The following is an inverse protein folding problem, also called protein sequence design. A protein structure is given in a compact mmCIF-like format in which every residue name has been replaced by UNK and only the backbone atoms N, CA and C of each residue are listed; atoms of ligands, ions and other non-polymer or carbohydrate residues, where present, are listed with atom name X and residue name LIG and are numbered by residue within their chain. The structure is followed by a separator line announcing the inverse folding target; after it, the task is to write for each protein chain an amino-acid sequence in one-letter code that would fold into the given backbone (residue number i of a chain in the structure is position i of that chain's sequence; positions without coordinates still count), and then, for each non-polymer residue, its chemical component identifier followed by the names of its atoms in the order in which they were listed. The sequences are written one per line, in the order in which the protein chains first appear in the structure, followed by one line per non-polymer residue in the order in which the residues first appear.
data_IF_731681388628
#
_entry.id   IF_731681388628
#
_cell.length_a   1.000
_cell.length_b   1.000
_cell.length_c   1.000
_cell.angle_alpha   90.00
_cell.angle_beta   90.00
_cell.angle_gamma   90.00
#
_symmetry.space_group_name_H-M   'P 1'
#
loop_
_entity.id
_entity.type
_entity.pdbx_description
1 polymer ?
#
# COMPACT_ATOMS: atom_id res chain seq x y z
N UNK A 1 -9.67 -63.94 56.54
CA UNK A 1 -8.03 -63.84 57.02
C UNK A 1 -7.20 -63.82 55.41
N UNK A 2 -6.19 -62.50 55.54
CA UNK A 2 -5.17 -62.56 54.12
C UNK A 2 -5.75 -62.79 53.20
N UNK A 3 -5.22 -61.93 51.98
CA UNK A 3 -4.19 -60.60 51.66
C UNK A 3 -4.31 -60.72 50.19
N UNK A 4 -3.93 -59.35 50.45
CA UNK A 4 -2.91 -58.50 48.79
C UNK A 4 -3.58 -57.93 48.21
N UNK A 5 -4.02 -56.80 47.44
CA UNK A 5 -2.94 -55.82 47.43
C UNK A 5 -2.60 -56.06 46.04
N UNK A 6 -2.79 -55.63 44.95
CA UNK A 6 -2.25 -55.38 43.71
C UNK A 6 -2.85 -54.02 43.06
N UNK A 7 -2.40 -52.88 43.58
CA UNK A 7 -1.70 -51.95 42.47
C UNK A 7 -1.70 -52.26 41.04
N UNK A 8 -2.65 -51.61 39.70
CA UNK A 8 -2.47 -51.52 38.69
C UNK A 8 -2.54 -49.56 38.78
N UNK A 9 -1.11 -49.09 38.57
CA UNK A 9 -0.85 -47.88 38.54
C UNK A 9 -1.13 -47.87 36.60
N UNK A 10 -2.20 -47.38 36.08
CA UNK A 10 -2.38 -46.62 35.02
C UNK A 10 -2.35 -45.22 35.27
N UNK A 11 -1.28 -44.58 35.36
CA UNK A 11 -0.50 -43.74 34.88
C UNK A 11 -0.45 -43.36 33.41
N UNK A 12 -1.55 -43.07 32.73
CA UNK A 12 -1.61 -42.07 31.45
C UNK A 12 -0.50 -41.45 31.50
N UNK A 13 0.77 -41.87 30.98
CA UNK A 13 1.94 -40.30 30.83
C UNK A 13 0.64 -39.56 29.33
N UNK A 14 0.04 -38.60 30.14
CA UNK A 14 -0.09 -37.57 29.30
C UNK A 14 1.39 -37.00 28.50
N UNK A 15 1.83 -37.69 27.89
CA UNK A 15 2.39 -36.86 26.71
C UNK A 15 1.54 -35.42 26.04
N UNK A 16 2.31 -34.42 26.99
CA UNK A 16 1.92 -33.33 26.19
C UNK A 16 3.36 -33.16 25.01
N UNK A 17 2.83 -33.61 23.93
CA UNK A 17 3.16 -33.73 22.96
C UNK A 17 3.06 -31.87 22.83
N UNK A 18 4.00 -30.93 23.47
CA UNK A 18 4.25 -29.91 22.46
C UNK A 18 4.29 -30.18 21.17
N UNK A 19 3.16 -29.85 20.81
CA UNK A 19 3.07 -29.93 18.80
C UNK A 19 4.06 -28.64 18.71
N UNK A 20 5.80 -28.78 18.34
CA UNK A 20 6.61 -27.58 17.95
C UNK A 20 5.53 -27.01 16.83
N UNK A 21 5.28 -25.75 17.09
CA UNK A 21 4.68 -24.89 16.29
C UNK A 21 4.94 -25.27 14.76
N UNK A 22 4.55 -25.57 14.25
CA UNK A 22 4.69 -25.86 12.61
C UNK A 22 5.32 -24.35 12.41
N UNK A 23 6.34 -23.70 12.64
CA UNK A 23 6.91 -22.56 11.88
C UNK A 23 5.59 -22.00 10.71
N UNK A 24 5.05 -21.35 10.74
CA UNK A 24 4.48 -20.33 9.61
C UNK A 24 5.71 -19.49 8.53
N UNK A 25 6.30 -20.21 7.88
CA UNK A 25 7.16 -20.21 7.37
C UNK A 25 7.23 -21.54 6.42
N UNK A 26 8.02 -20.98 5.44
CA UNK A 26 8.90 -21.56 4.30
C UNK A 26 10.32 -21.20 4.25
N UNK A 27 11.52 -21.77 4.21
CA UNK A 27 12.57 -21.53 4.37
C UNK A 27 12.88 -20.36 5.11
N UNK A 28 12.32 -20.00 6.02
CA UNK A 28 12.56 -18.34 6.98
C UNK A 28 11.96 -17.29 6.70
N UNK A 29 10.70 -17.91 5.57
CA UNK A 29 9.88 -16.83 4.98
C UNK A 29 8.27 -16.66 5.49
N UNK A 30 8.28 -16.00 6.34
CA UNK A 30 6.87 -15.73 7.15
C UNK A 30 5.72 -16.28 6.27
N UNK A 31 4.78 -16.49 5.82
CA UNK A 31 3.69 -16.68 5.33
C UNK A 31 2.96 -15.72 4.96
N UNK A 32 2.56 -14.59 3.68
CA UNK A 32 1.33 -13.72 3.50
C UNK A 32 0.08 -14.15 3.35
N UNK A 33 -0.20 -13.31 2.80
CA UNK A 33 -1.92 -14.09 2.31
C UNK A 33 -1.94 -13.06 0.92
N UNK A 34 -3.37 -13.82 -0.10
CA UNK A 34 -4.53 -12.85 -0.95
C UNK A 34 -5.22 -12.96 -0.47
N UNK A 35 -6.41 -12.04 -0.65
CA UNK A 35 -7.23 -12.17 -0.91
C UNK A 35 -8.17 -12.11 -2.43
N UNK A 36 -8.62 -13.21 -2.96
CA UNK A 36 -9.30 -13.56 -4.08
C UNK A 36 -10.37 -12.47 -4.43
N UNK A 37 -10.79 -12.52 -5.72
CA UNK A 37 -11.83 -11.30 -6.18
C UNK A 37 -13.51 -11.88 -5.46
N UNK A 38 -13.30 -13.19 -5.20
CA UNK A 38 -14.54 -13.91 -4.06
C UNK A 38 -14.65 -13.35 -2.86
N UNK A 39 -13.62 -12.68 -2.38
CA UNK A 39 -13.14 -12.49 -0.49
C UNK A 39 -12.64 -13.11 -0.07
N UNK A 40 -12.31 -14.57 -0.35
CA UNK A 40 -11.74 -16.03 0.17
C UNK A 40 -10.10 -15.44 0.35
N UNK A 41 -9.97 -16.06 1.72
CA UNK A 41 -8.46 -15.38 1.94
C UNK A 41 -7.08 -17.07 2.02
N UNK A 42 -6.77 -16.77 1.50
CA UNK A 42 -5.50 -17.92 1.05
C UNK A 42 -4.58 -17.93 1.67
N UNK A 43 -3.39 -18.30 2.72
CA UNK A 43 -2.17 -18.52 3.54
C UNK A 43 -1.45 -19.13 1.84
N UNK A 44 0.08 -18.25 2.23
CA UNK A 44 0.62 -18.77 1.01
C UNK A 44 2.14 -18.31 0.91
N UNK A 45 3.15 -17.90 0.26
CA UNK A 45 4.62 -17.40 0.12
C UNK A 45 3.95 -16.50 -0.97
N UNK A 46 4.09 -14.88 -0.58
CA UNK A 46 4.30 -13.76 -1.67
C UNK A 46 5.74 -13.67 -1.71
N UNK A 47 5.30 -13.23 -2.72
CA UNK A 47 7.06 -12.45 -3.29
C UNK A 47 6.41 -11.22 -4.32
N UNK A 48 7.01 -9.65 -3.99
CA UNK A 48 6.73 -8.55 -4.85
C UNK A 48 7.98 -9.23 -6.29
N UNK A 49 7.11 -8.31 -7.04
CA UNK A 49 7.51 -8.28 -8.24
C UNK A 49 8.42 -7.40 -8.38
N UNK A 50 8.38 -5.81 -7.89
CA UNK A 50 9.77 -5.26 -7.73
C UNK A 50 10.80 -5.45 -6.77
N UNK A 51 11.57 -4.57 -6.15
CA UNK A 51 12.42 -4.20 -5.04
C UNK A 51 12.28 -3.19 -4.49
N UNK A 52 13.49 -2.84 -3.52
CA UNK A 52 13.27 -1.41 -2.79
C UNK A 52 13.42 -0.73 -3.52
N UNK A 53 14.20 -0.92 -4.54
CA UNK A 53 14.57 0.43 -5.68
C UNK A 53 13.92 0.39 -6.78
N UNK A 54 13.10 -0.42 -6.77
CA UNK A 54 11.71 -0.43 -8.18
C UNK A 54 10.44 -0.55 -7.23
N UNK A 55 10.20 -0.20 -6.26
CA UNK A 55 8.89 -0.37 -5.90
C UNK A 55 7.39 -0.38 -6.60
N UNK A 56 7.60 0.54 -7.65
CA UNK A 56 6.13 1.11 -8.68
C UNK A 56 6.05 -0.82 -9.29
N UNK A 57 7.11 -1.38 -9.28
CA UNK A 57 6.37 -2.51 -10.43
C UNK A 57 5.76 -3.17 -9.49
N UNK A 58 5.51 -3.12 -7.81
CA UNK A 58 4.57 -4.14 -6.73
C UNK A 58 3.23 -3.85 -6.97
N UNK A 59 3.14 -2.26 -8.02
CA UNK A 59 1.66 -1.77 -8.06
C UNK A 59 0.75 -2.53 -9.33
N UNK A 60 1.63 -3.05 -10.15
CA UNK A 60 1.16 -3.65 -10.92
C UNK A 60 0.50 -5.44 -10.89
N UNK A 61 1.78 -6.03 -10.40
CA UNK A 61 1.52 -7.02 -10.14
C UNK A 61 2.23 -7.70 -8.97
N UNK A 62 1.94 -9.05 -8.14
CA UNK A 62 2.24 -9.82 -7.11
C UNK A 62 2.55 -11.28 -7.44
N UNK A 63 3.72 -12.05 -7.29
CA UNK A 63 3.52 -13.57 -7.23
C UNK A 63 3.15 -14.36 -5.52
N UNK A 64 2.52 -15.49 -5.71
CA UNK A 64 1.91 -16.08 -5.24
C UNK A 64 2.25 -17.56 -5.10
N UNK A 65 2.13 -18.03 -3.96
CA UNK A 65 1.67 -19.72 -4.12
C UNK A 65 1.28 -19.58 -3.07
N UNK A 66 0.30 -21.12 -3.02
CA UNK A 66 -0.51 -21.10 -1.65
C UNK A 66 0.29 -22.14 -1.03
N UNK A 67 0.18 -22.39 0.70
CA UNK A 67 0.97 -23.36 1.28
C UNK A 67 0.62 -24.50 0.82
N UNK A 68 -0.51 -25.00 0.36
CA UNK A 68 -1.10 -26.18 -0.46
C UNK A 68 -0.38 -26.85 -1.70
N UNK A 69 0.18 -25.98 -2.54
CA UNK A 69 1.02 -26.42 -3.59
C UNK A 69 2.68 -26.01 -3.53
N UNK A 70 3.32 -25.94 -2.29
CA UNK A 70 4.13 -26.16 -1.92
C UNK A 70 5.02 -27.50 -1.81
N UNK A 71 5.95 -27.80 -2.78
CA UNK A 71 6.38 -29.20 -2.38
C UNK A 71 7.85 -29.31 -1.61
N UNK A 72 8.06 -29.44 -0.69
CA UNK A 72 8.23 -29.17 0.66
C UNK A 72 9.21 -29.95 0.92
N UNK A 73 9.15 -31.88 -0.18
CA UNK A 73 10.02 -32.69 -0.01
C UNK A 73 10.97 -32.18 -1.23
N UNK A 74 10.87 -31.28 -2.20
CA UNK A 74 11.94 -30.94 -3.42
C UNK A 74 12.08 -29.53 -3.23
N UNK A 75 11.81 -28.89 -2.03
CA UNK A 75 12.36 -27.33 -2.06
C UNK A 75 11.75 -26.48 -3.41
N UNK A 76 10.65 -26.68 -3.47
CA UNK A 76 10.29 -25.80 -5.34
C UNK A 76 8.88 -25.43 -4.80
N UNK A 77 8.41 -23.85 -5.17
CA UNK A 77 7.39 -23.03 -5.53
C UNK A 77 7.36 -22.94 -6.71
N UNK A 78 6.27 -23.00 -7.01
CA UNK A 78 5.08 -22.31 -8.65
C UNK A 78 4.64 -21.71 -8.28
N UNK A 79 5.55 -20.16 -8.45
CA UNK A 79 4.21 -19.15 -8.20
C UNK A 79 3.20 -18.62 -9.53
N UNK A 80 2.50 -18.36 -9.21
CA UNK A 80 1.17 -17.49 -10.20
C UNK A 80 1.87 -16.22 -10.23
N UNK A 81 1.47 -15.41 -11.18
CA UNK A 81 1.81 -14.15 -10.65
C UNK A 81 0.05 -13.92 -10.92
N UNK A 82 -0.15 -12.74 -10.26
CA UNK A 82 -1.68 -11.99 -10.62
C UNK A 82 -1.20 -10.38 -10.61
N UNK A 83 -1.92 -9.99 -11.43
CA UNK A 83 -2.42 -8.75 -11.62
C UNK A 83 -3.19 -7.89 -10.56
N UNK A 84 -3.03 -6.30 -10.46
CA UNK A 84 -4.41 -6.18 -9.54
C UNK A 84 -5.80 -6.37 -9.96
N UNK A 85 -6.22 -6.70 -10.94
CA UNK A 85 -7.48 -6.86 -11.12
C UNK A 85 -7.97 -7.98 -11.00
N UNK A 86 -7.14 -9.12 -10.96
CA UNK A 86 -7.26 -10.86 -10.74
C UNK A 86 -7.32 -10.66 -8.99
N UNK A 87 -7.21 -10.30 -8.02
CA UNK A 87 -6.83 -10.32 -6.52
C UNK A 87 -7.46 -8.91 -6.01
N UNK A 88 -8.26 -8.67 -4.76
CA UNK A 88 -8.19 -8.04 -3.76
C UNK A 88 -7.52 -7.38 -3.18
N UNK A 89 -6.66 -7.88 -2.62
CA UNK A 89 -5.92 -7.96 -1.76
C UNK A 89 -4.11 -8.43 -1.60
N UNK A 90 -3.26 -8.30 -1.11
CA UNK A 90 -1.86 -9.27 -0.48
C UNK A 90 -1.45 -8.49 0.27
N UNK A 91 -1.11 -9.43 1.36
CA UNK A 91 -0.25 -9.12 2.45
C UNK A 91 1.17 -9.73 2.32
N UNK A 92 2.24 -9.21 2.59
CA UNK A 92 3.69 -9.71 2.93
C UNK A 92 4.23 -9.22 4.23
N UNK A 93 4.92 -10.13 4.94
CA UNK A 93 6.21 -9.55 5.54
C UNK A 93 7.23 -9.08 4.97
N UNK A 94 7.64 -7.96 5.94
CA UNK A 94 8.98 -7.26 5.41
C UNK A 94 9.67 -7.55 6.68
N UNK A 95 10.43 -8.37 6.94
CA UNK A 95 10.86 -8.55 8.22
C UNK A 95 9.80 -8.93 9.21
N UNK A 96 9.53 -8.59 10.50
CA UNK A 96 8.52 -8.64 10.90
C UNK A 96 7.27 -7.90 10.91
N UNK A 97 7.37 -6.99 10.34
CA UNK A 97 6.21 -6.06 9.72
C UNK A 97 5.40 -6.37 8.74
N UNK A 98 3.86 -6.91 8.65
CA UNK A 98 3.26 -6.93 7.60
C UNK A 98 2.79 -5.62 6.24
N UNK A 99 2.99 -5.68 5.54
CA UNK A 99 2.33 -4.82 4.71
C UNK A 99 1.47 -5.37 3.89
N UNK A 100 0.09 -4.55 3.81
CA UNK A 100 -0.90 -4.77 2.93
C UNK A 100 -1.30 -4.07 2.14
N UNK A 101 -1.54 -4.81 0.57
CA UNK A 101 -1.79 -4.16 -0.10
C UNK A 101 -2.50 -4.44 -1.19
N UNK A 102 -3.72 -3.11 -1.69
CA UNK A 102 -5.62 -3.62 -1.95
C UNK A 102 -5.24 -2.96 -3.35
N UNK A 103 -5.94 -3.85 -4.45
CA UNK A 103 -6.54 -3.50 -5.48
C UNK A 103 -7.31 -2.20 -5.63
N UNK A 104 -6.99 -1.14 -6.23
CA UNK A 104 -7.38 0.04 -5.72
C UNK A 104 -7.93 0.92 -7.30
N UNK A 105 -8.49 1.29 -7.69
CA UNK A 105 -9.02 2.27 -9.01
C UNK A 105 -8.48 3.17 -8.91
N UNK A 106 -7.51 4.15 -9.54
CA UNK A 106 -6.84 5.32 -9.04
C UNK A 106 -6.50 5.44 -10.47
N UNK A 107 -6.39 7.07 -10.84
CA UNK A 107 -5.57 7.74 -12.05
C UNK A 107 -4.11 8.31 -11.61
N UNK A 108 -3.37 8.11 -11.69
CA UNK A 108 -2.24 9.30 -11.47
C UNK A 108 -2.19 10.01 -12.24
N UNK A 109 -2.89 11.13 -12.39
CA UNK A 109 -2.60 12.60 -12.88
C UNK A 109 -1.28 13.12 -13.05
N UNK A 110 -0.96 12.89 -11.90
CA UNK A 110 0.17 14.11 -11.74
C UNK A 110 1.85 13.40 -12.39
N UNK A 111 1.74 11.85 -12.63
CA UNK A 111 2.84 11.03 -13.28
C UNK A 111 2.86 11.43 -14.91
N UNK A 112 1.21 11.30 -15.31
CA UNK A 112 0.73 11.28 -17.17
C UNK A 112 0.97 13.21 -17.31
N UNK A 113 0.99 13.71 -16.32
CA UNK A 113 1.42 15.22 -16.59
C UNK A 113 3.47 15.48 -16.74
N UNK A 114 3.39 15.38 -15.42
CA UNK A 114 5.41 14.75 -16.00
C UNK A 114 5.98 14.14 -16.72
N UNK A 115 5.34 13.09 -17.29
CA UNK A 115 6.01 12.87 -18.31
C UNK A 115 5.66 13.18 -19.59
N UNK A 116 4.78 14.18 -20.03
CA UNK A 116 4.22 15.14 -20.76
C UNK A 116 5.46 16.18 -21.22
N UNK A 117 6.41 16.72 -20.45
CA UNK A 117 7.30 18.05 -20.88
C UNK A 117 9.09 16.96 -21.71
N UNK A 118 8.65 15.87 -21.88
CA UNK A 118 10.02 15.34 -22.56
C UNK A 118 9.23 14.60 -23.86
N UNK A 119 8.18 14.72 -24.35
CA UNK A 119 7.06 14.34 -25.33
C UNK A 119 6.90 15.35 -26.27
N UNK A 120 7.29 15.88 -27.32
CA UNK A 120 6.47 16.68 -28.37
C UNK A 120 5.51 16.23 -28.85
N UNK A 121 4.40 15.90 -28.29
CA UNK A 121 2.75 16.12 -28.45
C UNK A 121 1.99 15.79 -27.37
N UNK A 122 1.36 16.85 -27.01
CA UNK A 122 0.44 16.71 -26.01
C UNK A 122 -0.75 15.00 -26.05
N UNK A 123 -1.07 15.04 -27.44
CA UNK A 123 -1.37 13.38 -27.46
C UNK A 123 -1.06 12.49 -26.78
N UNK A 124 0.25 12.55 -26.61
CA UNK A 124 0.71 11.06 -26.28
C UNK A 124 0.56 11.10 -24.53
N UNK A 125 0.76 11.99 -23.66
CA UNK A 125 0.24 12.00 -22.47
C UNK A 125 -1.33 11.77 -22.32
N UNK A 126 -1.83 11.86 -22.82
CA UNK A 126 -3.39 11.47 -23.21
C UNK A 126 -4.04 10.06 -23.24
N UNK A 127 -3.13 9.55 -23.62
CA UNK A 127 -2.95 8.04 -24.17
C UNK A 127 -2.66 6.88 -22.77
N UNK A 128 -1.75 7.71 -22.42
CA UNK A 128 -1.17 7.06 -21.08
C UNK A 128 -1.90 7.42 -19.74
N UNK A 129 -2.51 8.54 -20.12
CA UNK A 129 -3.61 8.58 -19.01
C UNK A 129 -5.29 8.07 -18.70
N UNK A 130 -5.96 7.58 -20.19
CA UNK A 130 -6.67 6.68 -20.04
C UNK A 130 -6.01 5.09 -20.15
N UNK A 131 -4.93 5.10 -19.69
CA UNK A 131 -4.86 3.82 -19.95
C UNK A 131 -4.46 3.34 -18.51
N UNK A 132 -4.12 4.07 -17.77
CA UNK A 132 -3.62 4.55 -16.23
C UNK A 132 -5.20 4.74 -15.54
N UNK A 133 -5.85 5.37 -15.95
CA UNK A 133 -7.23 5.94 -15.73
C UNK A 133 -8.48 4.50 -15.32
N UNK A 134 -8.15 3.82 -16.00
CA UNK A 134 -8.96 2.48 -16.33
C UNK A 134 -8.48 1.21 -15.09
N UNK A 135 -7.39 0.99 -14.85
CA UNK A 135 -6.61 -0.01 -14.95
C UNK A 135 -6.54 0.47 -12.82
N UNK A 136 -7.05 -1.23 -12.30
CA UNK A 136 -6.62 -1.24 -10.70
C UNK A 136 -5.02 -1.15 -10.76
N UNK A 137 -4.51 -0.88 -9.86
CA UNK A 137 -3.26 -0.90 -9.47
C UNK A 137 -3.14 -1.36 -7.55
N UNK A 138 -2.22 -1.97 -7.57
CA UNK A 138 -1.74 -2.41 -6.10
C UNK A 138 -1.40 -1.11 -4.91
N UNK A 139 -2.09 -0.76 -4.21
CA UNK A 139 -1.87 0.33 -3.52
C UNK A 139 -1.29 -0.11 -1.71
N UNK A 140 -0.39 0.86 -1.21
CA UNK A 140 -0.47 -0.15 0.16
C UNK A 140 -1.43 0.53 1.04
N UNK A 141 -1.72 -0.18 1.86
CA UNK A 141 -2.72 0.47 2.75
C UNK A 141 -2.11 0.99 3.97
N UNK A 142 -1.98 2.25 4.20
CA UNK A 142 -1.34 3.39 4.97
C UNK A 142 -2.00 3.11 6.44
N UNK A 143 -3.53 3.54 6.04
CA UNK A 143 -4.53 3.77 7.37
C UNK A 143 -5.44 3.27 6.95
N UNK A 144 -6.20 1.91 7.82
CA UNK A 144 -7.87 1.88 7.65
C UNK A 144 -8.76 2.73 8.78
N UNK A 145 -9.88 2.86 8.06
CA UNK A 145 -10.95 3.68 9.19
C UNK A 145 -11.99 4.07 8.41
N UNK A 146 -12.25 5.15 8.30
CA UNK A 146 -13.69 5.92 7.73
C UNK A 146 -12.92 6.41 6.55
N UNK A 147 -11.79 7.07 6.83
CA UNK A 147 -10.84 7.44 5.48
C UNK A 147 -9.80 6.47 5.48
N UNK A 148 -9.83 5.28 4.87
CA UNK A 148 -8.69 4.75 4.24
C UNK A 148 -7.95 5.23 3.33
N UNK A 149 -6.53 5.15 3.70
CA UNK A 149 -5.39 5.91 3.34
C UNK A 149 -4.15 4.50 2.36
N UNK A 150 -4.18 5.39 1.16
CA UNK A 150 -3.08 4.47 0.22
C UNK A 150 -1.99 5.13 -0.08
N UNK A 151 -0.75 4.48 0.01
CA UNK A 151 0.41 4.60 -0.84
C UNK A 151 0.68 4.08 -2.13
N UNK A 152 1.14 5.01 -3.18
CA UNK A 152 1.33 4.46 -4.34
C UNK A 152 2.88 5.41 -4.64
N UNK A 153 3.73 4.97 -5.52
CA UNK A 153 4.36 5.24 -6.20
C UNK A 153 4.41 5.73 -7.80
N UNK A 154 4.91 6.73 -7.89
CA UNK A 154 5.24 7.40 -9.37
C UNK A 154 5.81 6.24 -10.24
N UNK A 155 5.62 6.37 -11.55
CA UNK A 155 6.05 5.31 -12.48
C UNK A 155 7.45 6.05 -13.36
N UNK A 156 8.47 5.42 -13.38
CA UNK A 156 9.58 5.92 -14.63
C UNK A 156 8.95 6.36 -15.92
N UNK A 157 9.57 7.75 -16.15
CA UNK A 157 8.74 7.89 -17.86
C UNK A 157 9.36 7.04 -18.45
N UNK A 158 8.84 7.26 -19.59
CA UNK A 158 9.14 6.41 -21.05
C UNK A 158 10.37 6.92 -21.82
N UNK A 159 10.90 7.95 -21.47
CA UNK A 159 12.15 8.36 -22.30
C UNK A 159 13.38 7.75 -21.45
N UNK A 160 13.24 7.12 -20.06
CA UNK A 160 13.96 6.51 -19.41
C UNK A 160 13.94 4.61 -19.44
N UNK A 161 12.50 4.43 -20.62
CA UNK A 161 12.00 3.09 -20.35
C UNK A 161 12.87 2.68 -21.69
N UNK A 162 12.91 3.52 -22.95
CA UNK A 162 13.72 3.06 -24.37
C UNK A 162 14.97 3.19 -24.69
N UNK A 163 15.74 3.45 -23.53
CA UNK A 163 17.42 3.21 -23.63
C UNK A 163 17.83 1.94 -22.94
N UNK A 164 18.70 1.37 -23.59
CA UNK A 164 19.22 0.32 -22.99
C UNK A 164 19.91 0.42 -21.33
N UNK A 165 19.67 2.01 -20.63
CA UNK A 165 19.58 2.38 -19.34
C UNK A 165 18.79 2.35 -18.69
N UNK A 166 18.88 1.40 -17.26
CA UNK A 166 17.93 1.83 -16.05
C UNK A 166 18.23 2.95 -15.73
N UNK A 167 16.73 3.00 -14.79
CA UNK A 167 16.59 4.33 -14.73
C UNK A 167 17.89 5.10 -13.61
N UNK A 168 18.03 6.26 -14.12
CA UNK A 168 19.27 7.08 -13.39
C UNK A 168 18.74 7.06 -11.74
N UNK A 169 19.79 6.42 -10.97
CA UNK A 169 19.87 6.66 -9.28
C UNK A 169 18.97 7.98 -8.51
N UNK A 170 19.18 8.98 -9.01
CA UNK A 170 18.53 9.96 -8.94
C UNK A 170 17.05 10.30 -9.06
N UNK A 171 16.71 9.00 -10.55
CA UNK A 171 15.03 9.21 -10.63
C UNK A 171 14.14 8.66 -9.80
N UNK A 172 15.05 7.26 -9.35
CA UNK A 172 14.89 5.97 -8.76
C UNK A 172 14.38 6.63 -6.78
N UNK A 173 15.57 7.19 -6.15
CA UNK A 173 15.75 8.18 -5.38
C UNK A 173 14.54 9.01 -5.10
N UNK A 174 13.95 9.93 -6.59
CA UNK A 174 13.06 10.71 -6.59
C UNK A 174 11.49 9.70 -6.19
N UNK A 175 11.39 8.88 -7.09
CA UNK A 175 10.23 8.05 -6.99
C UNK A 175 10.13 7.23 -5.73
N UNK A 176 10.59 6.65 -4.82
CA UNK A 176 11.04 6.07 -3.54
C UNK A 176 10.94 7.46 -2.36
N UNK A 177 11.72 8.22 -2.56
CA UNK A 177 11.15 9.65 -1.66
C UNK A 177 10.03 10.42 -1.68
N UNK A 178 9.53 10.39 -2.95
CA UNK A 178 8.48 11.25 -3.05
C UNK A 178 7.40 10.03 -3.65
N UNK A 179 6.42 9.35 -2.75
CA UNK A 179 5.41 8.19 -2.70
C UNK A 179 4.10 9.32 -2.61
N UNK A 180 3.02 9.22 -3.51
CA UNK A 180 1.50 10.00 -3.53
C UNK A 180 1.00 8.95 -2.53
N UNK A 181 0.18 10.00 -1.87
CA UNK A 181 -1.12 9.03 -0.98
C UNK A 181 -2.41 10.03 -1.08
N UNK A 182 -3.35 8.35 -1.64
CA UNK A 182 -4.60 8.47 -2.43
C UNK A 182 -5.33 8.15 -0.60
N UNK A 183 -6.62 8.66 -0.90
CA UNK A 183 -7.83 8.52 0.06
C UNK A 183 -9.27 7.95 -0.70
N UNK A 184 -9.56 7.08 0.35
CA UNK A 184 -11.54 6.69 -0.17
C UNK A 184 -12.05 6.94 0.94
N UNK A 185 -12.88 7.58 0.68
CA UNK A 185 -13.81 7.90 2.16
C UNK A 185 -15.02 7.32 2.45
N UNK A 186 -15.55 5.83 2.97
CA UNK A 186 -16.06 4.88 3.56
C UNK A 186 -16.31 4.15 2.27
N UNK A 187 -15.32 3.75 1.55
CA UNK A 187 -15.30 2.94 0.55
C UNK A 187 -15.60 3.53 -0.92
N UNK A 188 -16.02 4.86 -1.07
CA UNK A 188 -16.12 5.67 -2.23
C UNK A 188 -14.55 5.57 -2.97
N UNK A 189 -14.96 6.49 -4.14
CA UNK A 189 -13.60 6.49 -5.25
C UNK A 189 -12.65 7.06 -4.74
N UNK A 190 -11.30 6.39 -5.22
CA UNK A 190 -10.30 7.22 -4.62
C UNK A 190 -9.81 8.13 -4.87
N UNK A 191 -9.03 9.18 -3.98
CA UNK A 191 -8.69 10.40 -4.86
C UNK A 191 -7.69 10.70 -4.06
N UNK A 192 -6.63 11.81 -4.76
CA UNK A 192 -5.62 12.34 -4.30
C UNK A 192 -5.68 12.81 -3.01
N UNK A 193 -5.03 12.79 -1.18
CA UNK A 193 -4.84 13.81 -1.11
C UNK A 193 -3.61 14.94 -0.93
N UNK A 194 -4.38 15.94 -0.43
CA UNK A 194 -4.15 16.95 -0.56
C UNK A 194 -4.23 17.35 0.68
N UNK A 195 -3.69 18.85 1.15
CA UNK A 195 -4.30 19.71 2.25
C UNK A 195 -5.34 20.32 2.04
N UNK A 196 -6.28 20.29 0.67
CA UNK A 196 -7.19 21.03 -0.06
C UNK A 196 -8.50 20.20 0.38
N UNK A 197 -7.65 18.84 0.28
CA UNK A 197 -9.02 17.50 0.20
C UNK A 197 -8.73 17.07 1.69
N UNK A 198 -8.05 17.67 2.90
CA UNK A 198 -7.80 17.41 4.11
C UNK A 198 -8.86 17.56 4.72
N UNK A 199 -9.17 19.38 4.10
CA UNK A 199 -9.98 20.35 5.10
C UNK A 199 -11.47 20.17 4.46
N UNK A 200 -11.97 19.72 3.26
CA UNK A 200 -13.02 18.94 3.30
C UNK A 200 -13.43 17.48 3.56
N UNK A 201 -12.33 16.51 3.91
CA UNK A 201 -12.35 15.19 4.47
C UNK A 201 -13.19 16.16 5.82
N UNK A 202 -12.32 16.64 7.01
CA UNK A 202 -12.87 16.94 8.36
C UNK A 202 -14.06 18.08 8.65
N UNK A 203 -14.43 18.46 7.48
CA UNK A 203 -15.75 19.35 7.20
C UNK A 203 -16.61 18.71 7.96
N UNK A 204 -17.56 17.58 7.96
CA UNK A 204 -18.01 17.12 8.86
C UNK A 204 -18.15 16.30 10.16
N UNK A 205 -16.60 16.84 10.71
CA UNK A 205 -16.71 16.48 11.89
C UNK A 205 -16.20 17.35 12.77
N UNK A 206 -17.05 18.08 13.95
CA UNK A 206 -16.67 18.58 14.73
C UNK A 206 -15.55 19.18 15.81
N UNK A 207 -14.86 18.07 16.47
CA UNK A 207 -13.94 17.74 16.99
C UNK A 207 -12.69 18.08 15.93
N UNK A 208 -12.07 17.46 14.43
CA UNK A 208 -11.59 17.85 14.02
C UNK A 208 -11.48 19.49 13.52
N UNK A 209 -12.53 19.95 13.24
CA UNK A 209 -12.70 21.14 12.47
C UNK A 209 -12.51 22.50 13.68
N UNK A 210 -12.53 22.00 14.92
CA UNK A 210 -12.11 22.73 16.25
C UNK A 210 -10.94 22.73 16.43
N UNK A 211 -10.40 21.46 16.18
CA UNK A 211 -8.59 21.99 15.95
C UNK A 211 -8.46 22.47 15.00
N UNK A 212 -8.22 22.49 13.47
CA UNK A 212 -8.01 23.35 12.44
C UNK A 212 -8.62 24.56 12.75
N UNK A 213 -9.37 25.26 13.26
CA UNK A 213 -9.66 26.66 13.91
C UNK A 213 -8.78 26.79 14.37
N UNK A 214 -8.38 25.98 15.75
CA UNK A 214 -7.37 27.16 16.30
C UNK A 214 -6.04 26.71 15.97
N UNK A 215 -5.98 26.21 14.75
CA UNK A 215 -4.48 26.23 14.14
C UNK A 215 -3.70 24.95 14.59
N UNK A 216 -4.16 23.93 15.00
CA UNK A 216 -3.11 22.82 15.82
C UNK A 216 -3.09 21.65 14.65
N UNK A 217 -3.53 21.47 13.50
CA UNK A 217 -2.31 20.71 12.49
C UNK A 217 -1.82 21.64 11.61
N UNK A 218 -0.52 21.08 12.15
CA UNK A 218 0.61 22.00 11.44
C UNK A 218 0.62 21.53 10.04
N UNK A 219 0.44 20.45 9.56
CA UNK A 219 0.00 20.22 8.39
C UNK A 219 -0.77 20.69 7.36
N UNK A 220 -2.15 21.27 8.02
CA UNK A 220 -2.63 22.59 7.11
C UNK A 220 -2.86 24.00 7.20
N UNK A 221 -1.65 24.55 8.06
CA UNK A 221 -0.87 25.71 8.23
C UNK A 221 -1.57 26.13 6.72
N UNK A 222 -1.16 27.39 6.95
CA UNK A 222 -1.22 28.11 5.29
C UNK A 222 0.37 28.05 4.70
N UNK A 223 0.37 27.62 4.09
CA UNK A 223 1.35 28.21 2.51
C UNK A 223 1.19 29.58 2.21
N UNK A 224 2.27 30.70 2.29
CA UNK A 224 1.47 32.18 2.43
C UNK A 224 1.19 32.25 0.86
N UNK A 225 -0.03 33.20 0.96
CA UNK A 225 -1.07 33.95 -0.12
C UNK A 225 -0.33 33.39 -1.40
N UNK A 226 -0.38 32.88 -2.24
CA UNK A 226 0.28 32.56 -3.41
C UNK A 226 -0.54 33.13 -4.29
N UNK A 227 0.31 33.76 -5.18
CA UNK A 227 -0.07 35.13 -6.42
C UNK A 227 -1.05 34.05 -7.30
N UNK A 228 -2.05 34.83 -7.95
CA UNK A 228 -3.05 33.99 -8.88
C UNK A 228 -2.73 34.26 -10.74
N UNK A 229 -2.16 33.27 -11.20
CA UNK A 229 -1.66 33.08 -12.47
C UNK A 229 -1.22 31.98 -13.02
N UNK A 230 -0.94 32.02 -14.54
CA UNK A 230 -0.60 30.03 -14.71
C UNK A 230 0.59 29.57 -14.20
N UNK A 231 1.57 31.21 -14.17
CA UNK A 231 2.58 30.32 -12.77
C UNK A 231 2.82 29.66 -11.86
N UNK A 232 1.59 29.51 -11.25
CA UNK A 232 0.77 29.02 -9.70
C UNK A 232 0.43 26.96 -10.29
N UNK A 233 0.15 27.04 -11.41
CA UNK A 233 0.30 25.51 -11.47
C UNK A 233 1.46 24.83 -11.08
N UNK A 234 2.69 25.75 -11.90
CA UNK A 234 4.17 25.04 -12.28
C UNK A 234 4.55 25.15 -10.68
N UNK A 235 4.52 26.07 -9.95
CA UNK A 235 4.82 26.11 -9.00
C UNK A 235 4.14 25.59 -7.03
N UNK A 236 2.90 25.18 -7.52
CA UNK A 236 2.13 24.94 -6.45
C UNK A 236 2.63 23.51 -6.56
N UNK A 237 2.50 22.66 -7.80
CA UNK A 237 2.96 21.53 -7.81
C UNK A 237 4.57 20.95 -7.24
N UNK A 238 5.30 21.93 -7.01
CA UNK A 238 6.61 21.97 -6.53
C UNK A 238 6.73 21.99 -5.04
N UNK A 239 5.82 23.28 -4.68
CA UNK A 239 5.26 22.99 -3.03
C UNK A 239 4.96 22.10 -2.54
N UNK A 240 3.87 21.42 -3.03
CA UNK A 240 2.68 20.16 -2.73
C UNK A 240 3.99 19.10 -2.57
N UNK A 241 5.41 18.58 -3.55
CA UNK A 241 6.76 17.75 -3.27
C UNK A 241 7.15 18.51 -1.82
N UNK A 242 6.57 19.62 -1.02
CA UNK A 242 7.69 19.67 0.60
C UNK A 242 6.50 19.79 1.39
N UNK A 243 4.62 19.44 1.06
CA UNK A 243 3.90 19.37 1.88
C UNK A 243 4.20 18.17 2.22
N UNK A 244 4.43 17.64 3.76
CA UNK A 244 4.80 16.41 4.40
C UNK A 244 3.76 15.98 4.34
N UNK A 245 3.23 14.86 3.54
CA UNK A 245 1.92 14.43 2.86
C UNK A 245 1.56 13.07 4.00
N UNK A 246 2.83 12.85 4.74
CA UNK A 246 2.64 11.77 5.70
C UNK A 246 2.29 12.33 6.98
N UNK A 247 2.60 13.78 7.63
CA UNK A 247 2.01 14.32 8.54
C UNK A 247 0.54 14.95 8.48
N UNK A 248 -0.03 14.97 6.98
CA UNK A 248 -1.68 14.96 6.42
C UNK A 248 -2.26 13.60 7.46
N UNK A 249 -1.80 12.63 6.98
CA UNK A 249 -2.23 11.40 7.42
C UNK A 249 -2.21 10.82 8.71
N UNK A 250 -0.58 11.23 9.42
CA UNK A 250 -0.86 11.21 10.95
C UNK A 250 -1.25 12.03 11.83
N UNK A 251 -1.47 13.25 11.32
CA UNK A 251 -2.56 14.44 12.05
C UNK A 251 -3.90 14.39 12.01
N UNK A 252 -3.95 14.29 10.68
CA UNK A 252 -5.46 14.47 10.41
C UNK A 252 -6.40 14.02 10.03
N UNK A 253 -5.69 12.80 9.24
CA UNK A 253 -6.74 11.45 9.00
C UNK A 253 -6.91 10.74 10.53
N UNK A 254 -5.72 10.52 10.78
CA UNK A 254 -5.49 9.88 12.35
C UNK A 254 -6.80 10.70 13.43
N UNK A 255 -6.87 11.86 13.61
CA UNK A 255 -7.57 12.13 14.55
C UNK A 255 -9.08 12.11 13.73
N UNK A 256 -9.02 12.26 12.40
CA UNK A 256 -10.73 11.96 12.05
C UNK A 256 -11.14 10.35 12.14
N UNK A 257 -10.01 9.77 11.78
CA UNK A 257 -10.72 7.80 12.10
C UNK A 257 -10.79 8.12 13.62
N UNK A 258 -10.17 8.73 14.37
CA UNK A 258 -10.44 7.90 15.91
C UNK A 258 -11.88 8.75 16.32
N UNK A 259 -12.13 10.07 16.31
CA UNK A 259 -12.92 10.96 16.99
C UNK A 259 -14.03 11.41 16.21
N UNK A 260 -14.37 11.32 14.94
CA UNK A 260 -15.56 12.05 13.84
C UNK A 260 -16.80 10.02 13.83
N UNK A 261 -17.47 10.12 14.34
CA UNK A 261 -18.42 9.49 14.62
C UNK A 261 -19.12 9.70 12.56
#
# INVERSE_FOLDING_TARGET
MKKLLLMGLFGFLSVNMYAQEETDTYNGQKYGYIIDQSGKKIEGVVRLNGSSVSPWQNQLKVKFAAVADIDKVKNRIKYKTYDADEIKEYMIYEGDNPRIFKAVKYSNTREALIGSESSTGIGAGFKALNNLSRTSQFAELVMDGKITVYKLYGYPTSVTANTAYAISQAEADRLINNPNYIYSKKGGKAEELTPSKAKIIIADCPYAKGKMAKGEYGSLKNEEKKRTGLGKFIRDEISNTMTDKLSLVNEVIYDYNENCK
#
